data_IF_833573947787
#
_entry.id   IF_833573947787
#
_cell.length_a   1.000
_cell.length_b   1.000
_cell.length_c   1.000
_cell.angle_alpha   90.00
_cell.angle_beta   90.00
_cell.angle_gamma   90.00
#
_symmetry.space_group_name_H-M   'P 1'
#
loop_
_entity.id
_entity.type
_entity.pdbx_description
1 polymer ?
#
# COMPACT_ATOMS: atom_id res chain seq x y z
N UNK A 1 -23.70 -24.52 16.83
CA UNK A 1 -22.29 -24.44 17.06
C UNK A 1 -21.73 -23.40 16.34
N UNK A 2 -21.86 -22.39 16.44
CA UNK A 2 -21.25 -21.10 16.16
C UNK A 2 -20.43 -20.41 16.75
N UNK A 3 -19.23 -21.30 16.01
CA UNK A 3 -17.26 -21.07 16.14
C UNK A 3 -17.35 -19.74 16.21
N UNK A 4 -17.44 -18.69 17.48
CA UNK A 4 -16.91 -17.73 17.82
C UNK A 4 -17.18 -16.64 16.58
N UNK A 5 -18.36 -15.58 17.19
CA UNK A 5 -18.58 -14.85 16.23
C UNK A 5 -18.13 -13.55 15.59
N UNK A 6 -18.56 -13.22 14.43
CA UNK A 6 -17.64 -12.29 13.97
C UNK A 6 -16.87 -10.74 14.75
N UNK A 7 -18.04 -10.60 15.82
CA UNK A 7 -17.59 -9.75 16.82
C UNK A 7 -16.07 -10.10 17.78
N UNK A 8 -15.87 -11.51 18.06
CA UNK A 8 -15.03 -11.46 18.53
C UNK A 8 -13.66 -11.62 17.92
N UNK A 9 -13.29 -12.05 16.55
CA UNK A 9 -12.18 -11.60 15.71
C UNK A 9 -12.10 -9.74 15.53
N UNK A 10 -13.26 -9.25 15.59
CA UNK A 10 -12.67 -7.71 15.40
C UNK A 10 -12.25 -7.33 16.87
N UNK A 11 -12.60 -7.52 17.71
CA UNK A 11 -11.96 -7.37 19.31
C UNK A 11 -10.32 -7.88 19.44
N UNK A 12 -10.02 -9.12 18.53
CA UNK A 12 -8.52 -9.63 18.37
C UNK A 12 -7.88 -8.85 17.23
N UNK A 13 -8.52 -8.31 16.13
CA UNK A 13 -8.01 -7.29 15.55
C UNK A 13 -7.70 -5.98 16.34
N UNK A 14 -8.30 -5.55 17.16
CA UNK A 14 -7.78 -4.13 17.88
C UNK A 14 -6.89 -4.80 18.61
N UNK A 15 -6.86 -5.24 19.35
CA UNK A 15 -6.00 -5.44 20.47
C UNK A 15 -4.50 -5.72 19.88
N UNK A 16 -4.48 -6.79 18.61
CA UNK A 16 -3.53 -6.80 17.81
C UNK A 16 -2.77 -5.69 16.81
N UNK A 17 -3.64 -4.83 16.80
CA UNK A 17 -3.37 -3.47 16.36
C UNK A 17 -2.61 -2.12 17.45
N UNK A 18 -3.13 -2.27 18.30
CA UNK A 18 -2.65 -2.24 19.75
C UNK A 18 -1.19 -2.42 20.33
N UNK A 19 -1.00 -3.56 20.39
CA UNK A 19 -0.04 -4.03 20.56
C UNK A 19 1.10 -3.88 19.62
N UNK A 20 0.77 -3.94 17.84
CA UNK A 20 1.66 -4.08 16.85
C UNK A 20 2.31 -2.22 16.47
N UNK A 21 1.06 -1.61 16.78
CA UNK A 21 0.92 -0.34 16.68
C UNK A 21 0.63 -0.12 15.10
N UNK A 22 0.18 1.26 14.63
CA UNK A 22 -0.19 1.68 13.44
C UNK A 22 0.95 1.62 12.17
N UNK A 23 2.39 1.58 13.02
CA UNK A 23 3.38 1.68 11.68
C UNK A 23 3.98 0.43 11.10
N UNK A 24 4.07 -0.88 12.16
CA UNK A 24 4.22 -2.23 11.96
C UNK A 24 3.60 -2.92 10.87
N UNK A 25 2.38 -2.96 11.12
CA UNK A 25 1.28 -3.91 10.45
C UNK A 25 1.60 -2.92 8.81
N UNK A 26 1.57 -2.09 8.18
CA UNK A 26 1.47 -1.79 6.92
C UNK A 26 2.73 -2.01 6.40
N UNK A 27 3.95 -1.44 7.48
CA UNK A 27 5.53 -1.90 6.63
C UNK A 27 5.38 -3.74 6.40
N UNK A 28 5.20 -4.32 7.14
CA UNK A 28 5.11 -5.85 6.88
C UNK A 28 4.53 -6.15 6.08
N UNK A 29 2.78 -5.58 5.77
CA UNK A 29 2.12 -5.96 4.94
C UNK A 29 2.08 -5.81 3.76
N UNK A 30 3.12 -4.46 3.21
CA UNK A 30 3.42 -4.14 2.01
C UNK A 30 4.89 -4.89 1.23
N UNK A 31 5.72 -5.42 2.39
CA UNK A 31 6.53 -6.44 1.58
C UNK A 31 6.13 -7.70 1.14
N UNK A 32 5.24 -7.98 2.16
CA UNK A 32 4.55 -9.61 1.77
C UNK A 32 3.56 -9.65 0.89
N UNK A 33 3.40 -8.54 0.23
CA UNK A 33 2.09 -8.03 -0.49
C UNK A 33 3.06 -8.41 -2.39
N UNK A 34 4.39 -7.55 -1.62
CA UNK A 34 5.18 -7.65 -3.15
C UNK A 34 5.61 -9.14 -3.44
N UNK A 35 6.09 -10.08 -2.13
CA UNK A 35 6.35 -10.88 -2.46
C UNK A 35 5.12 -11.90 -3.03
N UNK A 36 3.98 -11.79 -2.21
CA UNK A 36 2.95 -12.84 -2.78
C UNK A 36 2.68 -11.68 -4.27
N UNK A 37 2.75 -10.32 -4.28
CA UNK A 37 2.61 -10.06 -5.75
C UNK A 37 3.40 -11.03 -6.92
N UNK A 38 5.01 -10.68 -6.86
CA UNK A 38 6.03 -11.13 -7.52
C UNK A 38 5.72 -12.60 -7.46
N UNK A 39 5.16 -13.57 -6.64
CA UNK A 39 4.75 -15.05 -6.67
C UNK A 39 4.12 -15.37 -7.57
N UNK A 40 2.88 -14.51 -7.37
CA UNK A 40 1.12 -14.75 -8.56
C UNK A 40 1.36 -14.15 -10.28
N UNK A 41 2.55 -13.11 -10.21
CA UNK A 41 3.28 -13.05 -11.28
C UNK A 41 4.42 -13.70 -12.09
N UNK A 42 4.91 -14.65 -11.26
CA UNK A 42 5.67 -15.46 -11.79
C UNK A 42 4.73 -16.77 -11.87
N UNK A 43 3.65 -17.09 -11.42
CA UNK A 43 3.10 -17.57 -11.94
C UNK A 43 1.98 -17.86 -12.64
N UNK A 44 1.63 -16.77 -12.91
CA UNK A 44 0.61 -16.12 -14.35
C UNK A 44 1.53 -15.85 -15.58
N UNK A 45 2.70 -15.48 -15.84
CA UNK A 45 3.57 -15.27 -16.82
C UNK A 45 3.78 -16.37 -17.75
N UNK A 46 3.22 -17.68 -16.96
CA UNK A 46 2.76 -19.08 -17.80
C UNK A 46 1.74 -18.68 -18.92
N UNK A 47 1.16 -17.71 -18.50
CA UNK A 47 -0.31 -18.32 -18.99
C UNK A 47 -0.72 -16.77 -19.77
N UNK A 48 -0.23 -15.47 -19.79
CA UNK A 48 -0.52 -14.43 -19.94
C UNK A 48 0.31 -13.33 -20.00
N UNK A 49 0.38 -12.67 -20.94
CA UNK A 49 1.61 -11.41 -20.77
C UNK A 49 0.58 -9.95 -20.38
N UNK A 50 1.53 -9.39 -19.32
CA UNK A 50 1.65 -8.68 -18.73
C UNK A 50 0.02 -7.61 -18.19
N UNK A 51 0.42 -7.64 -17.03
CA UNK A 51 -0.69 -7.00 -15.81
C UNK A 51 0.72 -6.00 -15.12
N UNK A 52 1.29 -4.64 -15.19
CA UNK A 52 1.71 -3.83 -14.46
C UNK A 52 1.20 -2.94 -13.84
N UNK A 53 1.80 -3.26 -12.28
CA UNK A 53 1.00 -1.87 -11.25
C UNK A 53 1.51 -2.16 -10.09
N UNK A 54 2.58 -1.65 -9.68
CA UNK A 54 2.16 -1.08 -8.17
C UNK A 54 3.36 -0.43 -7.69
N UNK A 55 3.76 1.11 -8.37
CA UNK A 55 4.54 1.98 -8.07
C UNK A 55 2.87 3.48 -7.81
N UNK A 56 2.57 3.15 -6.59
CA UNK A 56 2.35 4.45 -6.04
C UNK A 56 2.74 4.77 -4.89
N UNK A 57 3.82 5.54 -4.72
CA UNK A 57 4.40 6.14 -4.13
C UNK A 57 4.94 7.61 -4.46
N UNK A 58 4.37 8.45 -4.00
CA UNK A 58 5.30 9.96 -4.08
C UNK A 58 5.76 10.66 -5.16
N UNK A 59 4.75 11.04 -6.12
CA UNK A 59 5.64 12.25 -7.14
C UNK A 59 4.72 13.23 -7.36
N UNK A 60 4.13 13.88 -6.31
CA UNK A 60 2.79 15.04 -6.56
C UNK A 60 2.83 16.11 -5.94
N UNK A 61 4.08 16.44 -4.80
CA UNK A 61 4.59 17.91 -3.93
C UNK A 61 5.98 18.09 -4.60
N UNK A 62 5.97 18.13 -5.82
CA UNK A 62 6.84 19.53 -6.13
C UNK A 62 6.70 20.22 -7.59
N UNK A 63 5.79 20.78 -7.85
CA UNK A 63 4.95 21.63 -9.10
C UNK A 63 4.53 22.73 -8.32
N UNK A 64 4.61 23.18 -7.34
CA UNK A 64 4.31 24.89 -6.58
C UNK A 64 5.29 25.25 -6.05
N UNK A 65 5.93 25.78 -6.70
CA UNK A 65 6.60 26.75 -5.80
C UNK A 65 7.75 27.45 -7.19
N UNK A 66 7.23 27.98 -8.31
CA UNK A 66 8.34 28.49 -9.32
C UNK A 66 7.67 29.07 -10.45
N UNK A 67 6.37 29.59 -10.30
CA UNK A 67 6.35 30.43 -11.42
C UNK A 67 5.25 31.39 -10.87
N UNK A 68 5.81 32.57 -10.11
CA UNK A 68 5.27 34.09 -10.14
C UNK A 68 6.07 34.94 -9.59
N UNK A 69 7.14 35.76 -10.26
CA UNK A 69 8.15 36.66 -10.01
C UNK A 69 8.74 36.72 -11.05
N UNK A 70 8.98 36.87 -12.05
CA UNK A 70 9.69 37.46 -13.46
C UNK A 70 8.24 38.04 -14.36
N UNK A 71 7.53 38.61 -14.48
CA UNK A 71 6.91 39.29 -15.46
C UNK A 71 7.20 40.69 -15.24
N UNK A 72 8.21 41.21 -14.79
CA UNK A 72 8.03 42.94 -14.97
C UNK A 72 9.89 43.04 -15.37
N UNK A 73 9.68 42.61 -16.76
CA UNK A 73 10.98 43.04 -17.77
C UNK A 73 10.31 43.03 -19.22
N UNK A 74 9.63 43.97 -19.27
CA UNK A 74 9.43 44.05 -21.34
C UNK A 74 8.69 45.39 -21.32
#
# INVERSE_FOLDING_TARGET
>A
MGSFSVWHWLIVLVIVLVLFGRGKIPELMGDFAKGIKSFKKGMSDEDAPEANGATTTTKTVDLKAEEAKETNRS
#
